data_IF_713430781166
#
_entry.id   IF_713430781166
#
_cell.length_a   1.000
_cell.length_b   1.000
_cell.length_c   1.000
_cell.angle_alpha   90.00
_cell.angle_beta   90.00
_cell.angle_gamma   90.00
#
_symmetry.space_group_name_H-M   'P 1'
#
loop_
_entity.id
_entity.type
_entity.pdbx_description
1 polymer ?
#
# COMPACT_ATOMS: atom_id res chain seq x y z
N UNK A 1 1.25 -0.83 -23.82
CA UNK A 1 0.79 0.26 -23.22
C UNK A 1 -0.09 -0.26 -22.09
N UNK A 2 -0.97 -1.07 -22.57
CA UNK A 2 -2.63 -1.02 -21.78
C UNK A 2 -2.50 -2.51 -21.06
N UNK A 3 -1.61 -3.40 -21.25
CA UNK A 3 -1.64 -4.43 -20.68
C UNK A 3 -1.49 -4.12 -19.53
N UNK A 4 -0.82 -3.48 -18.55
CA UNK A 4 -0.38 -3.13 -17.30
C UNK A 4 -1.59 -3.04 -17.14
N UNK A 5 -2.45 -1.53 -17.46
CA UNK A 5 -3.63 -1.43 -16.77
C UNK A 5 -4.75 -2.18 -16.93
N UNK A 6 -4.62 -3.36 -17.81
CA UNK A 6 -5.47 -4.12 -17.57
C UNK A 6 -5.65 -5.13 -16.53
N UNK A 7 -4.34 -5.52 -15.91
CA UNK A 7 -4.70 -6.10 -14.82
C UNK A 7 -3.51 -5.49 -13.54
N UNK A 8 -4.35 -4.42 -13.32
CA UNK A 8 -3.67 -3.61 -11.79
C UNK A 8 -2.91 -4.51 -10.56
N UNK A 9 -2.98 -5.80 -10.42
CA UNK A 9 -2.81 -6.77 -9.17
C UNK A 9 -1.90 -7.39 -9.28
N UNK A 10 -0.88 -7.23 -10.42
CA UNK A 10 0.00 -8.71 -10.65
C UNK A 10 1.44 -8.50 -9.79
N UNK A 11 0.97 -7.20 -8.84
CA UNK A 11 2.55 -6.91 -7.94
C UNK A 11 3.69 -6.54 -8.70
N UNK A 12 3.37 -5.66 -9.93
CA UNK A 12 4.35 -5.55 -10.66
C UNK A 12 4.58 -3.92 -10.17
N UNK A 13 5.48 -3.13 -10.34
CA UNK A 13 5.95 -1.83 -10.48
C UNK A 13 5.29 -0.21 -10.56
N UNK A 14 4.56 -0.53 -11.38
CA UNK A 14 3.52 0.16 -11.90
C UNK A 14 2.02 -0.07 -11.27
N UNK A 15 2.01 -1.07 -10.67
CA UNK A 15 0.57 -1.81 -10.50
C UNK A 15 0.03 -0.88 -9.26
N UNK A 16 -0.88 -1.46 -8.66
CA UNK A 16 -1.36 -0.73 -7.31
C UNK A 16 -1.25 -1.08 -6.51
N UNK A 17 -0.59 -0.04 -5.45
CA UNK A 17 0.58 -0.55 -4.40
C UNK A 17 -0.41 -1.34 -2.74
N UNK A 18 -0.79 -2.36 -3.13
CA UNK A 18 -1.88 -3.49 -2.64
C UNK A 18 -1.80 -3.35 -1.41
N UNK A 19 -0.58 -3.29 -0.83
CA UNK A 19 0.10 -3.67 0.39
C UNK A 19 0.31 -2.20 0.87
N UNK A 20 0.51 -0.87 0.71
CA UNK A 20 0.57 -0.09 1.19
C UNK A 20 -0.76 0.73 1.65
N UNK A 21 -1.56 0.53 0.43
CA UNK A 21 -3.20 0.51 0.50
C UNK A 21 -3.28 -0.11 1.57
N UNK A 22 -3.27 -1.29 2.04
CA UNK A 22 -3.97 -2.04 3.36
C UNK A 22 -3.31 -1.67 4.70
N UNK A 23 -1.75 -1.43 4.50
CA UNK A 23 -1.02 -0.87 5.63
C UNK A 23 -1.69 0.75 5.79
N UNK A 24 -2.01 1.42 5.12
CA UNK A 24 -2.61 2.66 5.51
C UNK A 24 -4.13 2.47 6.12
N UNK A 25 -4.88 1.95 5.44
CA UNK A 25 -5.93 1.94 6.59
C UNK A 25 -6.14 1.03 7.78
N UNK A 26 -5.03 -0.51 8.01
CA UNK A 26 -4.99 -0.80 8.83
C UNK A 26 -4.40 0.01 10.28
N UNK A 27 -3.70 1.23 9.63
CA UNK A 27 -2.66 2.51 10.78
C UNK A 27 -4.14 3.12 10.99
N UNK A 28 -5.17 3.49 9.86
CA UNK A 28 -6.37 4.86 10.30
C UNK A 28 -7.52 3.79 11.15
N UNK A 29 -7.64 2.59 11.51
CA UNK A 29 -8.69 1.78 12.14
C UNK A 29 -7.61 1.58 13.76
N UNK A 30 -6.75 1.49 13.58
CA UNK A 30 -5.84 1.35 14.64
C UNK A 30 -6.00 2.42 15.06
N UNK A 31 -5.63 3.50 15.14
CA UNK A 31 -5.53 4.76 15.34
C UNK A 31 -7.14 5.67 15.67
N UNK A 32 -8.12 4.97 15.10
CA UNK A 32 -9.87 5.05 15.60
C UNK A 32 -9.59 4.52 16.42
N UNK A 33 -9.37 3.81 16.95
CA UNK A 33 -9.45 2.96 18.29
C UNK A 33 -8.75 2.94 19.22
N UNK A 34 -7.75 4.10 19.05
CA UNK A 34 -6.47 5.03 20.24
C UNK A 34 -5.65 3.58 20.40
N UNK A 35 -5.00 2.75 19.77
CA UNK A 35 -4.19 2.09 19.75
C UNK A 35 -2.81 2.95 19.87
N UNK A 36 -1.91 2.83 20.59
CA UNK A 36 -0.76 3.34 20.62
C UNK A 36 0.50 2.73 20.07
N UNK A 37 0.38 1.33 19.31
CA UNK A 37 1.23 0.26 18.66
C UNK A 37 0.50 0.55 17.18
N UNK A 38 0.84 1.43 16.20
CA UNK A 38 0.56 1.14 15.57
C UNK A 38 2.09 0.85 14.51
N UNK A 39 1.66 0.33 13.09
CA UNK A 39 2.56 0.07 12.20
C UNK A 39 3.04 1.49 11.56
N UNK A 40 4.45 1.54 11.37
CA UNK A 40 4.65 2.43 10.49
C UNK A 40 4.36 2.16 8.74
N UNK A 41 4.20 3.33 8.23
CA UNK A 41 3.84 3.47 6.43
C UNK A 41 4.24 2.65 5.68
N UNK A 42 4.14 1.79 4.61
CA UNK A 42 5.31 1.28 3.94
C UNK A 42 5.83 3.08 2.90
N UNK A 43 7.07 2.85 3.21
CA UNK A 43 8.33 3.23 2.52
C UNK A 43 7.73 2.57 1.25
N UNK A 44 8.29 3.85 -0.33
CA UNK A 44 8.78 3.67 -1.63
C UNK A 44 10.26 2.73 -1.64
N UNK A 45 10.73 1.83 -2.23
CA UNK A 45 12.06 1.48 -2.54
C UNK A 45 12.27 1.94 -3.90
N UNK A 46 13.33 2.12 -3.93
CA UNK A 46 13.84 2.09 -5.34
C UNK A 46 13.18 3.45 -6.07
N UNK A 47 12.07 4.29 -5.56
CA UNK A 47 11.44 5.08 -6.03
C UNK A 47 10.00 4.39 -6.65
N UNK A 48 9.96 3.38 -6.06
CA UNK A 48 8.17 2.25 -6.64
C UNK A 48 7.76 2.15 -5.00
N UNK A 49 6.50 2.50 -5.25
CA UNK A 49 5.64 1.70 -3.54
C UNK A 49 5.14 0.51 -3.62
N UNK A 50 5.25 -0.53 -2.72
CA UNK A 50 4.13 -1.37 -3.35
C UNK A 50 3.42 -1.62 -1.94
#
# INVERSE_FOLDING_TARGET
>A
IGDYSENPFEGLGNDVPMLSLCRTIEIDLLQMLGEKDVPPPIEPKNGVLM
#
